data_IF_651660457485
#
_entry.id   IF_651660457485
#
_cell.length_a   1.000
_cell.length_b   1.000
_cell.length_c   1.000
_cell.angle_alpha   90.00
_cell.angle_beta   90.00
_cell.angle_gamma   90.00
#
_symmetry.space_group_name_H-M   'P 1'
#
loop_
_entity.id
_entity.type
_entity.pdbx_description
1 polymer ?
#
# COMPACT_ATOMS: atom_id res chain seq x y z
N UNK A 1 -3.10 15.78 -29.18
CA UNK A 1 -4.34 16.38 -28.11
C UNK A 1 -4.05 15.34 -26.96
N UNK A 2 -4.23 16.14 -25.79
CA UNK A 2 -3.85 15.61 -24.11
C UNK A 2 -4.87 16.26 -23.58
N UNK A 3 -4.68 15.94 -22.83
CA UNK A 3 -5.87 16.21 -21.37
C UNK A 3 -4.91 16.04 -20.08
N UNK A 4 -5.34 16.94 -19.11
CA UNK A 4 -4.70 17.09 -17.88
C UNK A 4 -5.09 18.32 -16.72
N UNK A 5 -4.71 17.91 -15.45
CA UNK A 5 -4.67 18.84 -14.43
C UNK A 5 -3.75 19.69 -14.31
N UNK A 6 -4.45 20.99 -14.63
CA UNK A 6 -3.36 22.69 -14.53
C UNK A 6 -2.26 22.48 -13.26
N UNK A 7 -1.46 22.16 -13.18
CA UNK A 7 -0.37 22.29 -12.07
C UNK A 7 0.29 24.06 -11.88
N UNK A 8 0.74 24.54 -12.48
CA UNK A 8 1.43 26.21 -13.21
C UNK A 8 0.78 26.67 -14.12
N UNK A 9 0.99 27.86 -13.88
CA UNK A 9 0.61 28.76 -15.20
C UNK A 9 1.47 29.91 -14.91
N UNK A 10 2.24 30.37 -16.22
CA UNK A 10 2.89 31.64 -16.37
C UNK A 10 2.28 32.62 -17.55
N UNK A 11 1.95 33.84 -17.08
CA UNK A 11 1.63 34.66 -17.80
C UNK A 11 2.00 35.97 -18.98
N UNK A 12 2.24 35.54 -19.69
CA UNK A 12 3.16 36.78 -20.67
C UNK A 12 2.44 37.43 -21.69
N UNK A 13 1.40 38.42 -21.11
CA UNK A 13 0.84 39.20 -21.38
C UNK A 13 -0.60 38.61 -22.32
N UNK A 14 -0.35 37.98 -24.27
CA UNK A 14 -1.09 37.41 -24.92
C UNK A 14 -0.71 36.32 -25.29
N UNK A 15 0.42 35.70 -24.31
CA UNK A 15 0.70 34.41 -24.69
C UNK A 15 1.23 33.90 -23.00
N UNK A 16 0.67 32.47 -22.63
CA UNK A 16 1.30 31.77 -21.27
C UNK A 16 1.71 30.75 -21.33
N UNK A 17 2.70 30.08 -20.68
CA UNK A 17 2.93 28.83 -20.31
C UNK A 17 1.89 28.65 -19.43
N UNK A 18 1.78 26.90 -19.33
CA UNK A 18 1.13 26.16 -17.87
C UNK A 18 1.50 25.12 -18.12
N UNK A 19 1.54 23.93 -17.32
CA UNK A 19 1.89 23.01 -16.92
C UNK A 19 0.76 21.77 -16.83
N UNK A 20 0.28 20.90 -17.22
CA UNK A 20 -0.91 19.99 -17.45
C UNK A 20 -0.28 18.39 -16.90
N UNK A 21 -0.28 18.14 -15.94
CA UNK A 21 -0.44 16.80 -15.05
C UNK A 21 -1.30 15.55 -15.84
N UNK A 22 -0.77 14.58 -16.47
CA UNK A 22 -2.00 13.50 -16.29
C UNK A 22 -1.16 12.24 -15.93
N UNK A 23 -1.85 11.19 -16.27
CA UNK A 23 -1.40 9.95 -15.34
C UNK A 23 0.28 9.25 -15.81
N UNK A 24 0.89 10.27 -16.79
CA UNK A 24 2.23 9.49 -17.18
C UNK A 24 3.18 10.52 -16.55
N UNK A 25 2.70 12.21 -16.40
CA UNK A 25 3.80 13.06 -15.76
C UNK A 25 3.41 14.59 -16.24
N UNK A 26 3.73 15.23 -16.03
CA UNK A 26 4.26 16.98 -16.23
C UNK A 26 4.12 17.16 -17.89
N UNK A 27 3.49 17.77 -18.37
CA UNK A 27 3.56 18.36 -19.76
C UNK A 27 3.56 20.12 -20.07
N UNK A 28 4.64 20.45 -20.25
CA UNK A 28 4.73 22.05 -20.55
C UNK A 28 3.35 22.45 -22.00
N UNK A 29 2.83 23.41 -21.87
CA UNK A 29 1.89 23.70 -22.53
C UNK A 29 2.24 25.57 -23.44
N UNK A 30 2.31 25.88 -24.53
CA UNK A 30 2.11 26.94 -24.58
C UNK A 30 0.67 27.58 -25.50
N UNK A 31 0.15 28.42 -24.63
CA UNK A 31 -0.95 29.55 -25.09
C UNK A 31 -1.08 30.37 -25.49
N UNK A 32 -1.29 30.54 -26.81
CA UNK A 32 -1.44 32.24 -27.28
C UNK A 32 -2.75 32.36 -27.93
N UNK A 33 -3.41 33.68 -27.13
CA UNK A 33 -4.41 34.35 -27.45
C UNK A 33 -5.57 33.87 -28.58
N UNK A 34 -4.01 34.70 -29.69
CA UNK A 34 -4.50 35.22 -30.99
C UNK A 34 -5.14 33.69 -31.72
N UNK A 35 -4.01 32.40 -31.35
CA UNK A 35 -4.21 31.34 -31.75
C UNK A 35 -5.65 30.40 -31.17
N UNK A 36 -5.98 30.50 -30.18
CA UNK A 36 -6.89 29.76 -29.46
C UNK A 36 -8.18 30.41 -29.64
N UNK A 37 -8.05 31.98 -30.07
CA UNK A 37 -9.11 32.65 -29.94
C UNK A 37 -9.03 33.43 -31.23
N UNK A 38 -9.26 33.00 -32.35
CA UNK A 38 -9.23 32.97 -34.05
C UNK A 38 -9.89 34.58 -34.55
N UNK A 39 -10.70 34.85 -33.85
CA UNK A 39 -12.10 35.49 -34.20
C UNK A 39 -11.75 37.06 -33.30
N UNK A 40 -12.16 38.04 -33.07
CA UNK A 40 -12.65 39.26 -32.47
C UNK A 40 -12.80 38.92 -30.88
N UNK A 41 -13.62 37.84 -30.80
CA UNK A 41 -13.59 37.41 -29.28
C UNK A 41 -13.16 36.35 -28.87
N UNK A 42 -12.37 37.41 -27.93
CA UNK A 42 -11.07 36.99 -27.13
C UNK A 42 -11.33 36.28 -25.49
N UNK A 43 -12.75 35.95 -25.20
CA UNK A 43 -13.15 35.48 -23.96
C UNK A 43 -12.33 34.63 -23.28
N UNK A 44 -12.48 33.70 -24.13
CA UNK A 44 -11.63 32.24 -23.56
C UNK A 44 -10.52 32.47 -22.91
N UNK A 45 -9.71 33.36 -23.91
CA UNK A 45 -8.10 33.44 -23.18
C UNK A 45 -8.28 34.32 -22.01
N UNK A 46 -8.80 35.86 -22.37
CA UNK A 46 -8.76 36.77 -21.33
C UNK A 46 -9.53 36.61 -19.74
N UNK A 47 -10.53 35.73 -19.86
CA UNK A 47 -11.49 35.67 -18.82
C UNK A 47 -11.52 34.49 -18.35
N UNK A 48 -11.82 33.18 -19.38
CA UNK A 48 -11.79 31.96 -19.06
C UNK A 48 -10.45 31.16 -18.76
N UNK A 49 -9.57 31.75 -19.65
CA UNK A 49 -7.97 31.13 -18.79
C UNK A 49 -6.84 31.62 -17.71
N UNK A 50 -7.03 32.92 -17.52
CA UNK A 50 -6.04 34.13 -17.61
C UNK A 50 -6.87 34.40 -15.95
N UNK A 51 -8.46 34.35 -15.93
CA UNK A 51 -8.73 34.90 -14.54
C UNK A 51 -9.96 33.60 -14.14
N UNK A 52 -10.36 32.67 -14.80
CA UNK A 52 -11.40 32.07 -14.18
C UNK A 52 -10.99 30.41 -13.71
N UNK A 53 -9.58 30.48 -14.31
CA UNK A 53 -9.06 29.05 -14.49
C UNK A 53 -8.01 28.86 -13.15
N UNK A 54 -7.93 27.98 -12.22
CA UNK A 54 -6.94 27.76 -10.88
C UNK A 54 -5.96 26.60 -11.22
N UNK A 55 -5.01 26.55 -10.32
CA UNK A 55 -4.44 25.41 -10.12
C UNK A 55 -5.59 24.33 -10.08
N UNK A 56 -5.59 23.14 -10.30
CA UNK A 56 -6.33 22.38 -10.19
C UNK A 56 -7.43 21.79 -11.34
N UNK A 57 -8.01 22.94 -11.95
CA UNK A 57 -8.54 22.54 -12.90
C UNK A 57 -8.09 21.21 -13.82
N UNK A 58 -9.20 21.12 -14.70
CA UNK A 58 -9.13 19.63 -15.84
C UNK A 58 -8.85 20.30 -16.83
N UNK A 59 -8.00 20.28 -18.37
CA UNK A 59 -8.03 21.21 -19.56
C UNK A 59 -7.97 19.89 -20.89
N UNK A 60 -8.65 19.78 -21.72
CA UNK A 60 -8.17 19.27 -22.90
C UNK A 60 -7.62 20.43 -23.68
N UNK A 61 -6.78 19.96 -24.74
CA UNK A 61 -5.96 20.74 -25.17
C UNK A 61 -5.61 19.79 -26.75
N UNK A 62 -5.59 20.70 -27.99
CA UNK A 62 -5.13 20.39 -28.68
C UNK A 62 -4.30 21.04 -29.95
N UNK A 63 -3.43 20.62 -30.21
CA UNK A 63 -2.03 21.30 -30.99
C UNK A 63 -0.92 20.34 -31.50
N UNK A 64 0.48 21.46 -31.81
CA UNK A 64 1.30 20.39 -32.19
C UNK A 64 2.71 20.48 -31.03
N UNK A 65 3.46 19.98 -31.41
CA UNK A 65 4.18 19.66 -30.65
C UNK A 65 5.95 20.25 -30.83
N UNK A 66 6.37 21.34 -30.01
CA UNK A 66 7.53 22.00 -30.64
C UNK A 66 8.70 22.16 -29.50
N UNK A 67 9.87 22.29 -29.84
CA UNK A 67 10.64 23.13 -28.66
C UNK A 67 11.02 24.43 -28.48
N UNK A 68 10.67 25.16 -27.10
CA UNK A 68 11.10 26.30 -26.96
C UNK A 68 13.00 26.34 -27.25
N UNK A 69 12.95 27.81 -26.98
CA UNK A 69 14.32 28.35 -27.30
C UNK A 69 14.87 27.76 -25.87
N UNK A 70 14.36 27.17 -25.16
CA UNK A 70 14.90 26.58 -23.85
C UNK A 70 15.48 24.97 -24.06
N UNK A 71 15.12 24.59 -24.99
CA UNK A 71 15.05 23.46 -25.71
C UNK A 71 14.04 22.48 -25.26
N UNK A 72 12.91 22.98 -24.23
CA UNK A 72 11.37 22.38 -23.51
C UNK A 72 10.67 21.84 -24.50
N UNK A 73 10.58 20.48 -24.32
CA UNK A 73 9.26 20.02 -25.48
C UNK A 73 8.20 20.65 -24.95
N UNK A 74 7.35 21.25 -25.98
CA UNK A 74 5.89 21.90 -25.71
C UNK A 74 4.85 21.51 -26.51
N UNK A 75 3.73 21.60 -25.71
CA UNK A 75 2.31 21.36 -26.74
C UNK A 75 2.17 22.93 -27.35
N UNK A 76 2.21 23.35 -28.72
CA UNK A 76 1.51 24.61 -29.23
C UNK A 76 0.10 24.85 -28.97
N UNK A 77 -0.96 25.54 -28.39
CA UNK A 77 -2.27 24.63 -28.22
C UNK A 77 -2.55 25.91 -29.36
N UNK A 78 -3.85 24.79 -30.40
CA UNK A 78 -4.63 25.50 -30.97
C UNK A 78 -5.91 25.36 -31.08
N UNK A 79 -6.76 24.60 -30.23
CA UNK A 79 -7.48 24.49 -29.05
C UNK A 79 -7.45 24.25 -27.25
N UNK A 80 -8.40 24.72 -27.13
CA UNK A 80 -8.27 24.46 -25.27
C UNK A 80 -9.75 24.28 -25.42
N UNK A 81 -9.71 23.15 -24.35
CA UNK A 81 -11.40 22.85 -23.89
C UNK A 81 -11.27 23.43 -22.66
N UNK A 82 -12.21 23.60 -21.62
CA UNK A 82 -12.33 23.29 -19.97
C UNK A 82 -13.30 22.13 -20.12
N UNK A 83 -12.56 20.93 -19.06
CA UNK A 83 -13.20 20.01 -18.89
C UNK A 83 -13.69 19.17 -17.43
N UNK A 84 -13.22 20.00 -16.77
CA UNK A 84 -13.74 20.47 -14.87
C UNK A 84 -13.03 21.15 -14.59
N UNK A 85 -13.72 22.11 -13.60
CA UNK A 85 -13.69 22.98 -12.46
C UNK A 85 -13.19 22.23 -11.06
N UNK A 86 -12.12 22.78 -10.57
CA UNK A 86 -11.53 22.23 -9.25
C UNK A 86 -12.47 23.21 -8.40
N UNK A 87 -13.06 23.01 -7.86
CA UNK A 87 -13.89 24.15 -6.48
C UNK A 87 -12.93 24.51 -5.30
N UNK A 88 -11.93 23.53 -5.43
CA UNK A 88 -11.28 23.95 -4.11
C UNK A 88 -9.44 24.00 -4.87
N UNK A 89 -8.93 24.57 -3.94
CA UNK A 89 -7.88 25.07 -4.36
C UNK A 89 -7.18 24.08 -3.77
N UNK A 90 -5.86 23.27 -4.80
CA UNK A 90 -5.11 22.58 -4.94
C UNK A 90 -4.01 22.93 -3.84
N UNK A 91 -3.49 22.43 -2.46
CA UNK A 91 -2.12 22.70 -1.92
C UNK A 91 -0.95 22.94 -3.12
N UNK A 92 -0.47 24.18 -2.99
CA UNK A 92 0.76 24.48 -3.76
C UNK A 92 2.20 24.25 -3.11
N UNK A 93 2.86 22.80 -3.43
CA UNK A 93 3.77 22.64 -3.07
C UNK A 93 4.93 22.87 -3.94
N UNK A 94 5.91 23.69 -3.34
CA UNK A 94 6.56 24.52 -4.19
C UNK A 94 8.58 24.01 -3.67
N UNK A 95 9.48 23.94 -4.94
CA UNK A 95 10.33 23.21 -4.78
C UNK A 95 11.10 24.25 -5.25
N UNK A 96 12.57 24.50 -4.34
CA UNK A 96 13.09 25.56 -5.05
C UNK A 96 14.19 24.93 -5.42
N UNK A 97 15.34 25.76 -6.39
CA UNK A 97 16.55 25.38 -7.18
C UNK A 97 17.19 24.93 -6.55
N UNK A 98 17.54 24.52 -4.86
CA UNK A 98 17.97 24.06 -4.45
C UNK A 98 17.63 22.14 -3.65
N UNK A 99 16.50 22.33 -4.03
CA UNK A 99 15.81 20.83 -4.51
C UNK A 99 15.00 21.03 -2.94
N UNK A 100 14.52 21.80 -1.99
CA UNK A 100 13.88 22.16 -0.81
C UNK A 100 12.22 22.55 -1.11
N UNK A 101 11.83 21.30 -0.35
CA UNK A 101 9.94 21.46 -0.71
C UNK A 101 9.75 22.11 0.59
N UNK A 102 9.17 23.25 -0.27
CA UNK A 102 8.05 24.43 0.67
C UNK A 102 6.86 24.45 0.75
N UNK A 103 5.88 24.39 1.66
CA UNK A 103 4.40 24.05 2.22
C UNK A 103 4.00 22.73 1.66
N UNK A 104 4.93 21.91 1.89
CA UNK A 104 4.48 20.48 1.49
C UNK A 104 3.24 19.85 2.49
N UNK A 105 2.29 19.53 1.58
CA UNK A 105 1.33 18.39 2.56
C UNK A 105 1.85 17.22 3.04
N UNK A 106 2.37 17.36 3.96
CA UNK A 106 3.11 16.71 5.20
C UNK A 106 2.81 15.80 6.00
N UNK A 107 1.51 16.43 6.70
CA UNK A 107 0.64 16.29 7.89
C UNK A 107 0.02 14.41 7.66
N UNK A 108 0.81 13.28 7.72
CA UNK A 108 0.38 12.91 8.06
C UNK A 108 -1.43 12.32 7.98
N UNK A 109 -2.16 12.65 8.83
CA UNK A 109 -3.40 12.63 9.54
C UNK A 109 -4.04 13.37 7.56
N UNK A 110 -4.05 14.03 6.88
CA UNK A 110 -4.77 14.90 6.35
C UNK A 110 -4.39 13.99 5.21
N UNK A 111 -2.64 13.67 4.72
CA UNK A 111 -2.46 12.55 3.63
C UNK A 111 -3.75 11.54 3.86
N UNK A 112 -3.86 10.87 5.16
CA UNK A 112 -4.51 9.52 4.95
C UNK A 112 -5.91 9.87 4.99
N UNK A 113 -6.53 11.34 5.01
CA UNK A 113 -7.89 11.40 4.92
C UNK A 113 -7.95 12.06 3.46
N UNK A 114 -7.05 12.22 2.98
CA UNK A 114 -7.40 13.23 1.35
C UNK A 114 -6.34 12.71 0.38
N UNK A 115 -6.32 11.45 0.37
CA UNK A 115 -5.33 10.60 -0.34
C UNK A 115 -5.67 10.87 -1.53
N UNK A 116 -6.68 11.69 -2.48
CA UNK A 116 -6.53 12.19 -3.47
C UNK A 116 -5.69 13.40 -3.20
N UNK A 117 -6.10 14.35 -2.64
CA UNK A 117 -4.58 15.41 -2.52
C UNK A 117 -3.38 14.78 -2.55
N UNK A 118 -3.12 13.83 -1.59
CA UNK A 118 -1.48 13.22 -0.98
C UNK A 118 -1.22 13.07 -2.73
N UNK A 119 -1.81 12.25 -3.33
CA UNK A 119 -1.49 11.49 -4.85
C UNK A 119 -1.08 12.82 -5.98
N UNK A 120 -1.81 13.43 -5.88
CA UNK A 120 -1.60 14.79 -6.90
C UNK A 120 -0.52 15.68 -6.35
N UNK A 121 -0.17 15.99 -5.19
CA UNK A 121 0.77 16.79 -4.66
C UNK A 121 2.60 16.11 -4.29
N UNK A 122 2.33 14.81 -3.88
CA UNK A 122 3.53 14.62 -3.57
C UNK A 122 3.69 13.03 -3.85
N UNK A 123 4.83 13.32 -4.60
CA UNK A 123 5.59 12.64 -5.60
C UNK A 123 5.99 10.74 -5.42
N UNK A 124 6.22 9.93 -5.44
CA UNK A 124 6.48 8.46 -5.05
C UNK A 124 4.98 7.84 -4.29
N UNK A 125 3.84 8.72 -3.59
CA UNK A 125 2.87 8.19 -2.93
C UNK A 125 2.15 7.28 -4.33
N UNK A 126 1.75 7.90 -5.66
CA UNK A 126 1.66 6.77 -6.66
C UNK A 126 2.48 5.15 -7.08
N UNK A 127 3.61 5.70 -7.06
CA UNK A 127 4.29 4.31 -7.06
C UNK A 127 4.23 3.19 -6.31
N UNK A 128 4.03 3.94 -5.31
CA UNK A 128 3.73 2.91 -3.81
C UNK A 128 2.46 2.47 -4.00
N UNK A 129 1.33 2.73 -4.41
CA UNK A 129 0.32 2.29 -4.90
C UNK A 129 0.71 1.54 -5.89
N UNK A 130 0.92 1.51 -6.88
CA UNK A 130 1.47 0.76 -8.52
C UNK A 130 2.03 -0.64 -7.66
N UNK A 131 3.14 -0.35 -6.99
CA UNK A 131 4.38 -1.15 -6.49
C UNK A 131 3.65 -2.22 -5.64
N UNK A 132 2.64 -1.64 -5.05
CA UNK A 132 1.50 -2.29 -4.14
C UNK A 132 0.78 -3.76 -5.24
N UNK A 133 -0.01 -2.68 -6.11
CA UNK A 133 -0.31 -3.56 -7.23
C UNK A 133 0.73 -4.88 -7.67
N UNK A 134 1.85 -4.46 -8.19
CA UNK A 134 2.92 -5.12 -8.98
C UNK A 134 2.97 -6.48 -8.25
N UNK A 135 3.11 -6.06 -6.77
CA UNK A 135 3.70 -7.45 -5.91
C UNK A 135 2.31 -8.38 -5.59
N UNK A 136 1.29 -7.72 -5.34
CA UNK A 136 -0.09 -8.56 -5.52
C UNK A 136 -0.43 -9.63 -6.58
N UNK A 137 0.31 -8.95 -7.65
CA UNK A 137 0.14 -9.48 -8.86
C UNK A 137 1.26 -10.75 -9.23
N UNK A 138 2.06 -10.18 -8.86
CA UNK A 138 3.45 -11.24 -8.86
C UNK A 138 3.28 -12.15 -7.80
N UNK A 139 2.36 -12.28 -6.61
CA UNK A 139 2.11 -13.27 -5.94
C UNK A 139 1.06 -14.09 -7.03
N UNK A 140 0.22 -13.84 -7.08
CA UNK A 140 -0.70 -14.32 -8.09
C UNK A 140 -0.16 -15.52 -8.74
N UNK A 141 0.57 -14.51 -9.85
CA UNK A 141 1.33 -15.60 -11.05
C UNK A 141 2.58 -16.19 -10.61
N UNK A 142 2.89 -16.08 -9.30
CA UNK A 142 3.85 -17.44 -8.25
C UNK A 142 3.23 -18.38 -7.93
N UNK A 143 1.70 -18.16 -7.85
CA UNK A 143 0.54 -19.41 -6.97
C UNK A 143 0.13 -20.16 -8.80
N UNK A 144 -0.41 -19.11 -9.14
CA UNK A 144 -0.85 -19.78 -10.04
C UNK A 144 0.11 -20.85 -11.05
N UNK A 145 1.33 -20.47 -11.40
CA UNK A 145 2.47 -21.20 -12.17
C UNK A 145 2.40 -21.94 -11.59
N UNK A 146 2.34 -22.55 -10.26
CA UNK A 146 2.48 -23.65 -9.45
C UNK A 146 1.24 -24.72 -9.24
N UNK A 147 0.26 -23.93 -10.34
CA UNK A 147 -0.95 -24.83 -10.22
C UNK A 147 -1.96 -24.38 -8.94
N UNK A 148 -1.99 -23.68 -8.30
CA UNK A 148 -2.94 -23.69 -7.23
C UNK A 148 -4.22 -22.60 -7.83
N UNK A 149 -5.17 -22.95 -6.95
CA UNK A 149 -6.32 -22.38 -7.49
C UNK A 149 -6.55 -20.85 -6.53
N UNK A 150 -6.58 -20.01 -7.51
CA UNK A 150 -7.80 -18.74 -6.43
C UNK A 150 -8.89 -19.15 -6.35
N UNK A 151 -9.38 -18.58 -5.14
CA UNK A 151 -10.94 -18.56 -4.74
C UNK A 151 -11.39 -17.81 -3.23
N UNK A 152 -12.52 -17.27 -3.51
CA UNK A 152 -12.94 -16.65 -2.91
C UNK A 152 -13.99 -17.01 -1.70
N UNK A 153 -13.87 -17.10 -0.48
CA UNK A 153 -14.71 -17.76 0.90
C UNK A 153 -15.04 -16.47 1.40
N UNK A 154 -16.77 -16.74 2.03
CA UNK A 154 -17.45 -15.28 3.04
C UNK A 154 -16.60 -15.09 3.94
N UNK A 155 -17.32 -13.88 3.48
CA UNK A 155 -16.78 -12.69 4.40
C UNK A 155 -17.43 -12.82 5.53
N UNK A 156 -18.48 -13.03 5.24
CA UNK A 156 -19.87 -13.25 6.54
C UNK A 156 -19.65 -14.85 6.58
N UNK A 157 -19.60 -14.59 8.33
CA UNK A 157 -19.44 -15.84 9.15
C UNK A 157 -20.07 -16.01 10.17
N UNK A 158 -20.97 -17.54 10.50
CA UNK A 158 -21.83 -17.05 11.51
C UNK A 158 -21.02 -17.47 12.62
N UNK A 159 -20.05 -18.25 12.40
CA UNK A 159 -18.77 -18.63 13.76
C UNK A 159 -17.96 -17.80 13.64
N UNK A 160 -16.80 -17.03 13.90
CA UNK A 160 -15.88 -16.19 13.65
C UNK A 160 -14.59 -17.22 14.17
N UNK A 161 -13.70 -17.43 13.06
CA UNK A 161 -12.51 -18.32 13.83
C UNK A 161 -11.37 -17.97 12.63
N UNK A 162 -10.44 -19.68 13.09
CA UNK A 162 -9.25 -19.48 12.05
C UNK A 162 -8.19 -18.29 12.57
N UNK A 163 -8.49 -17.37 13.56
CA UNK A 163 -7.29 -16.80 14.35
C UNK A 163 -7.71 -16.21 15.98
N UNK A 164 -7.10 -16.06 16.62
CA UNK A 164 -7.29 -15.84 17.91
C UNK A 164 -7.34 -13.90 17.90
N UNK A 165 -8.61 -13.56 17.36
CA UNK A 165 -9.07 -12.30 17.19
C UNK A 165 -10.50 -11.57 17.37
N UNK A 166 -10.39 -10.51 17.93
CA UNK A 166 -12.01 -9.86 18.09
C UNK A 166 -12.28 -9.78 16.96
N UNK A 167 -13.65 -10.09 16.43
CA UNK A 167 -14.49 -9.89 15.35
C UNK A 167 -15.19 -8.28 15.45
N UNK A 168 -15.78 -8.45 14.08
CA UNK A 168 -17.03 -7.34 13.82
C UNK A 168 -17.97 -7.92 14.40
N UNK A 169 -19.06 -7.57 14.54
CA UNK A 169 -20.21 -8.33 14.81
C UNK A 169 -21.45 -7.36 13.67
N UNK A 170 -22.08 -7.89 13.07
CA UNK A 170 -23.21 -7.62 12.20
C UNK A 170 -24.73 -8.28 12.46
N UNK A 171 -25.43 -7.83 12.08
CA UNK A 171 -26.77 -8.64 11.67
C UNK A 171 -27.57 -8.83 10.43
N UNK A 172 -27.66 -10.34 10.49
CA UNK A 172 -28.70 -10.42 8.45
C UNK A 172 -30.26 -9.91 9.09
N UNK A 173 -30.76 -8.99 8.89
CA UNK A 173 -32.58 -8.88 9.16
C UNK A 173 -33.00 -9.98 8.36
N UNK A 174 -33.32 -10.37 7.79
CA UNK A 174 -33.67 -11.50 7.00
C UNK A 174 -34.09 -12.78 7.77
N UNK A 175 -33.26 -13.42 7.94
CA UNK A 175 -33.00 -14.16 8.99
C UNK A 175 -33.04 -14.05 10.52
N UNK A 176 -32.83 -13.01 11.34
CA UNK A 176 -32.79 -12.46 12.09
C UNK A 176 -31.60 -13.32 13.13
N UNK A 177 -30.53 -13.35 12.66
CA UNK A 177 -29.13 -13.44 12.97
C UNK A 177 -28.33 -13.28 13.17
N UNK A 178 -26.92 -12.95 14.54
CA UNK A 178 -26.05 -12.53 13.79
C UNK A 178 -24.94 -12.92 13.02
N UNK A 179 -23.93 -12.38 12.56
CA UNK A 179 -23.02 -12.35 11.41
C UNK A 179 -21.88 -12.05 11.76
N UNK A 180 -20.75 -12.30 11.51
CA UNK A 180 -19.13 -11.77 11.69
C UNK A 180 -18.88 -11.56 10.47
N UNK A 181 -17.79 -10.64 10.68
CA UNK A 181 -16.58 -10.14 9.59
C UNK A 181 -15.46 -11.22 9.53
N UNK A 182 -15.36 -11.94 8.91
CA UNK A 182 -14.23 -12.91 9.13
C UNK A 182 -12.95 -12.00 9.41
N UNK A 183 -12.41 -13.07 10.64
CA UNK A 183 -10.87 -12.20 11.16
C UNK A 183 -10.01 -13.19 10.54
N UNK A 184 -10.26 -14.65 9.93
CA UNK A 184 -9.17 -15.25 8.68
C UNK A 184 -10.52 -16.19 8.14
N UNK A 185 -9.94 -16.40 6.63
CA UNK A 185 -10.44 -17.49 5.87
C UNK A 185 -10.03 -19.02 5.92
N UNK A 186 -9.24 -19.03 6.87
CA UNK A 186 -8.87 -20.34 6.94
C UNK A 186 -9.63 -21.93 6.88
N UNK A 187 -10.39 -21.27 8.04
CA UNK A 187 -11.48 -22.93 8.21
C UNK A 187 -12.21 -22.82 7.00
N UNK A 188 -12.20 -22.21 6.24
CA UNK A 188 -12.99 -22.15 4.38
C UNK A 188 -12.58 -22.62 3.60
N UNK A 189 -10.80 -22.27 3.71
CA UNK A 189 -9.87 -23.28 2.48
C UNK A 189 -9.25 -24.45 3.13
N UNK A 190 -9.46 -24.71 4.36
CA UNK A 190 -9.52 -26.14 4.64
C UNK A 190 -10.71 -27.03 4.43
N UNK A 191 -12.16 -26.12 4.12
CA UNK A 191 -13.23 -27.18 3.52
C UNK A 191 -13.04 -27.55 2.19
N UNK A 192 -12.31 -26.56 1.24
CA UNK A 192 -11.92 -26.88 0.28
C UNK A 192 -10.75 -28.12 0.14
N UNK A 193 -9.72 -28.07 1.01
CA UNK A 193 -8.76 -29.08 1.10
C UNK A 193 -9.51 -30.26 1.36
N UNK A 194 -10.93 -30.40 2.53
CA UNK A 194 -11.21 -31.60 2.57
C UNK A 194 -12.34 -32.58 1.12
N UNK A 195 -12.32 -31.07 0.00
CA UNK A 195 -13.11 -31.25 -0.84
C UNK A 195 -12.49 -31.73 -2.33
N UNK A 196 -11.48 -32.29 -1.88
CA UNK A 196 -10.57 -32.77 -2.86
C UNK A 196 -9.31 -31.62 -3.46
N UNK A 197 -9.48 -30.62 -3.18
CA UNK A 197 -8.59 -29.53 -3.88
C UNK A 197 -7.21 -29.73 -3.82
N UNK A 198 -6.21 -29.83 -4.61
CA UNK A 198 -5.01 -30.07 -4.40
C UNK A 198 -4.10 -28.85 -3.62
N UNK A 199 -4.21 -27.68 -4.42
CA UNK A 199 -4.16 -26.20 -3.42
C UNK A 199 -4.97 -24.99 -3.62
N UNK A 200 -5.57 -24.04 -2.58
CA UNK A 200 -5.74 -23.01 -2.61
C UNK A 200 -5.86 -22.15 -2.19
N UNK A 201 -5.63 -20.79 -2.92
CA UNK A 201 -5.23 -19.70 -2.48
C UNK A 201 -6.14 -18.26 -2.08
N UNK A 202 -6.25 -17.51 -1.59
CA UNK A 202 -7.05 -16.72 -1.09
C UNK A 202 -6.46 -15.23 -0.86
N UNK A 203 -6.71 -14.32 -1.87
CA UNK A 203 -6.63 -13.24 -1.14
C UNK A 203 -7.61 -12.39 -0.08
N UNK A 204 -7.63 -12.62 0.63
CA UNK A 204 -8.36 -12.52 1.32
C UNK A 204 -9.14 -10.63 2.21
N UNK A 205 -9.93 -10.00 2.29
CA UNK A 205 -9.79 -8.63 3.23
C UNK A 205 -10.43 -9.33 4.76
N UNK A 206 -9.71 -9.10 5.86
CA UNK A 206 -9.88 -9.46 7.30
C UNK A 206 -9.94 -8.21 7.93
N UNK A 207 -10.99 -8.95 9.07
CA UNK A 207 -11.79 -7.30 9.82
C UNK A 207 -11.21 -7.88 11.36
N UNK A 208 -10.34 -6.96 11.80
CA UNK A 208 -10.00 -7.69 13.54
C UNK A 208 -10.51 -5.92 14.14
N UNK A 209 -11.72 -6.30 14.75
CA UNK A 209 -12.27 -5.18 15.71
C UNK A 209 -10.93 -4.91 17.07
N UNK A 210 -9.57 -4.44 17.03
CA UNK A 210 -8.98 -4.32 17.23
C UNK A 210 -8.42 -2.50 17.20
N UNK A 211 -6.75 -2.58 18.58
CA UNK A 211 -6.32 -0.90 17.82
C UNK A 211 -5.85 -0.74 16.66
N UNK A 212 -5.30 0.35 16.20
CA UNK A 212 -4.71 0.97 15.26
C UNK A 212 -3.42 1.30 15.65
N UNK A 213 -2.49 0.85 15.07
CA UNK A 213 -0.79 1.78 15.39
C UNK A 213 -0.09 1.48 13.80
N UNK A 214 1.20 1.29 13.90
CA UNK A 214 2.30 1.06 12.53
C UNK A 214 1.47 -0.12 11.84
N UNK A 215 1.67 -0.75 12.15
CA UNK A 215 1.33 -2.70 11.61
C UNK A 215 0.18 -3.05 11.75
N UNK A 216 -0.51 -2.84 12.12
CA UNK A 216 -2.24 -2.75 12.52
C UNK A 216 -3.00 -1.79 12.11
N UNK A 217 -4.33 -2.02 10.90
CA UNK A 217 -5.78 -1.95 10.59
C UNK A 217 -6.33 -2.45 10.61
N UNK A 218 -7.49 -1.95 10.84
CA UNK A 218 -9.08 -2.96 11.17
C UNK A 218 -9.21 -3.74 10.06
N UNK A 219 -9.18 -3.40 9.14
CA UNK A 219 -9.48 -4.11 7.89
C UNK A 219 -7.99 -4.48 7.21
N UNK A 220 -7.62 -5.05 6.64
CA UNK A 220 -6.00 -5.66 6.29
C UNK A 220 -5.90 -6.95 5.07
N UNK A 221 -5.45 -6.71 4.18
CA UNK A 221 -5.37 -8.05 3.04
C UNK A 221 -4.54 -8.87 3.60
N UNK A 222 -4.84 -10.36 3.67
CA UNK A 222 -3.92 -11.72 3.97
C UNK A 222 -4.08 -12.04 2.17
N UNK A 223 -2.91 -13.38 2.28
CA UNK A 223 -2.82 -14.14 1.51
C UNK A 223 -2.94 -15.19 2.18
N UNK A 224 -3.67 -16.38 1.79
CA UNK A 224 -3.76 -17.52 3.01
C UNK A 224 -3.72 -18.67 1.78
N UNK A 225 -2.96 -19.78 1.73
CA UNK A 225 -2.28 -20.58 0.90
C UNK A 225 -1.98 -22.04 2.12
N UNK A 226 -3.00 -22.82 1.09
CA UNK A 226 -3.44 -24.37 1.34
C UNK A 226 -2.87 -25.41 0.54
N UNK A 227 -1.70 -26.14 0.60
CA UNK A 227 -1.37 -27.22 -0.21
C UNK A 227 -1.61 -28.61 0.47
N UNK A 228 -2.44 -29.33 -0.15
CA UNK A 228 -2.22 -31.15 0.07
C UNK A 228 -1.09 -31.47 0.19
N UNK A 229 -0.75 -32.63 1.26
CA UNK A 229 0.49 -33.70 1.22
C UNK A 229 1.93 -32.84 1.24
N UNK A 230 1.93 -31.42 1.86
CA UNK A 230 3.25 -30.59 1.89
C UNK A 230 3.13 -30.15 3.63
N UNK A 231 4.31 -30.58 3.64
CA UNK A 231 5.01 -29.96 5.54
C UNK A 231 5.34 -28.20 5.05
N UNK A 232 5.07 -28.03 6.40
CA UNK A 232 5.96 -26.37 6.91
C UNK A 232 7.67 -26.55 6.93
N UNK A 233 8.29 -27.29 5.90
CA UNK A 233 9.46 -27.16 5.47
C UNK A 233 9.31 -27.10 3.71
N UNK A 234 8.72 -27.51 3.37
CA UNK A 234 7.83 -27.05 2.07
C UNK A 234 7.57 -25.93 1.99
N UNK A 235 6.57 -26.02 2.89
CA UNK A 235 5.71 -24.33 2.99
C UNK A 235 7.01 -22.98 3.18
N UNK A 236 8.11 -23.25 4.11
CA UNK A 236 9.69 -22.22 3.98
C UNK A 236 10.34 -22.34 2.48
N UNK A 237 10.85 -23.19 2.46
CA UNK A 237 11.24 -23.27 0.47
C UNK A 237 10.42 -22.52 -0.36
N UNK A 238 9.23 -22.84 -0.33
CA UNK A 238 8.28 -22.44 -1.54
C UNK A 238 7.97 -20.33 -1.46
N UNK A 239 7.88 -20.42 0.13
CA UNK A 239 7.89 -18.67 0.66
C UNK A 239 9.06 -18.10 0.02
N UNK A 240 9.93 -18.33 0.89
CA UNK A 240 11.37 -18.67 -0.13
C UNK A 240 11.61 -17.90 -1.19
N UNK A 241 11.39 -18.39 -1.88
CA UNK A 241 11.09 -18.28 -3.54
C UNK A 241 10.52 -17.47 -4.15
N UNK A 242 8.89 -17.26 -3.26
CA UNK A 242 7.79 -16.14 -3.85
C UNK A 242 8.20 -14.54 -3.22
N UNK A 243 8.60 -14.63 -1.75
CA UNK A 243 9.28 -13.30 -1.13
C UNK A 243 10.11 -12.88 -2.54
N UNK A 244 11.22 -13.60 -3.10
CA UNK A 244 12.36 -12.82 -3.99
C UNK A 244 11.53 -12.78 -5.53
N UNK A 245 10.64 -13.34 -5.77
CA UNK A 245 10.07 -13.81 -7.46
C UNK A 245 9.63 -12.06 -7.30
N UNK A 246 8.78 -11.83 -5.86
CA UNK A 246 7.97 -10.79 -5.04
C UNK A 246 8.63 -9.24 -5.38
N UNK A 247 9.95 -9.63 -4.50
CA UNK A 247 10.68 -8.76 -4.31
C UNK A 247 11.30 -7.99 -5.46
N UNK A 248 11.90 -9.17 -6.75
CA UNK A 248 12.34 -9.00 -8.08
C UNK A 248 11.38 -8.37 -8.87
N UNK A 249 10.19 -8.56 -9.09
CA UNK A 249 9.41 -8.28 -9.91
C UNK A 249 8.79 -6.74 -9.56
N UNK A 250 8.74 -5.83 -8.12
CA UNK A 250 8.80 -5.02 -7.74
C UNK A 250 9.54 -4.16 -7.25
N UNK A 251 11.10 -4.28 -7.25
CA UNK A 251 11.92 -3.50 -7.37
C UNK A 251 13.12 -3.56 -8.05
N UNK A 252 13.10 -4.37 -9.26
CA UNK A 252 14.02 -4.86 -10.37
C UNK A 252 15.27 -5.91 -9.67
N UNK A 253 15.27 -6.24 -8.46
CA UNK A 253 15.99 -6.97 -7.49
C UNK A 253 15.78 -7.52 -6.38
N UNK A 254 16.02 -8.43 -5.97
CA UNK A 254 15.65 -9.13 -5.04
C UNK A 254 15.92 -8.24 -3.80
N UNK A 255 16.79 -7.48 -3.75
CA UNK A 255 16.91 -6.27 -2.85
C UNK A 255 16.24 -4.85 -2.22
N UNK A 256 16.03 -4.58 -1.01
CA UNK A 256 15.70 -3.17 -1.06
C UNK A 256 16.63 -2.60 0.65
N UNK A 257 16.13 -1.12 0.84
CA UNK A 257 16.32 -0.42 1.63
C UNK A 257 15.19 -0.19 2.91
N UNK A 258 15.27 -0.78 3.79
CA UNK A 258 13.71 0.02 5.04
C UNK A 258 14.64 0.09 5.93
N UNK A 259 14.12 1.42 6.38
CA UNK A 259 14.48 2.22 7.36
C UNK A 259 15.65 2.13 7.55
N UNK A 260 16.65 2.39 6.80
CA UNK A 260 17.89 2.34 6.97
C UNK A 260 18.59 1.54 6.73
N UNK A 261 17.96 0.26 6.67
CA UNK A 261 18.59 -1.48 6.67
C UNK A 261 18.30 -1.87 5.18
N UNK A 262 20.12 -2.57 4.70
CA UNK A 262 19.69 -3.33 3.64
C UNK A 262 19.05 -4.44 3.90
N UNK A 263 18.17 -4.81 3.15
CA UNK A 263 17.42 -6.19 3.18
C UNK A 263 17.57 -7.18 1.77
N UNK A 264 17.65 -8.30 1.77
CA UNK A 264 18.38 -9.27 0.53
C UNK A 264 17.19 -10.14 0.87
N UNK A 265 16.41 -10.58 0.18
CA UNK A 265 15.77 -11.72 -0.18
C UNK A 265 16.52 -13.17 -1.11
N UNK A 266 17.68 -12.36 -1.87
CA UNK A 266 18.08 -13.35 -2.40
C UNK A 266 18.70 -14.84 -1.76
N UNK A 267 19.58 -14.89 -0.71
CA UNK A 267 19.46 -15.99 0.52
C UNK A 267 18.44 -16.61 0.42
N UNK A 268 19.06 -18.07 1.06
CA UNK A 268 17.68 -18.68 2.25
C UNK A 268 17.49 -18.36 3.16
N UNK A 269 16.75 -17.94 3.97
CA UNK A 269 16.32 -17.57 5.05
C UNK A 269 16.93 -18.45 6.14
N UNK A 270 17.28 -17.47 6.91
CA UNK A 270 17.84 -17.74 8.17
C UNK A 270 16.68 -18.29 9.14
N UNK A 271 16.27 -20.08 9.44
CA UNK A 271 15.36 -20.50 10.09
C UNK A 271 16.21 -20.93 11.56
N UNK A 272 15.18 -20.36 12.41
CA UNK A 272 15.33 -20.05 13.93
C UNK A 272 14.39 -20.72 14.54
N UNK A 273 14.54 -21.51 15.92
CA UNK A 273 13.43 -22.16 16.81
C UNK A 273 13.12 -20.99 17.80
N UNK A 274 11.96 -20.47 18.02
CA UNK A 274 11.69 -19.89 18.96
C UNK A 274 11.79 -19.76 20.08
N UNK A 275 12.00 -21.33 20.36
CA UNK A 275 12.38 -21.68 22.15
C UNK A 275 13.94 -21.64 22.66
N UNK A 276 14.56 -22.07 21.45
CA UNK A 276 16.00 -21.77 20.70
C UNK A 276 16.62 -20.50 21.27
N UNK A 277 16.08 -19.47 20.86
CA UNK A 277 16.52 -17.96 20.26
C UNK A 277 16.24 -17.67 21.85
N UNK A 278 15.24 -17.98 22.49
CA UNK A 278 14.84 -17.69 23.60
C UNK A 278 15.61 -18.11 24.80
N UNK A 279 15.63 -19.61 24.73
CA UNK A 279 17.26 -20.42 25.52
C UNK A 279 18.95 -19.17 25.20
N UNK A 280 19.24 -19.10 24.02
CA UNK A 280 19.89 -18.07 24.05
C UNK A 280 19.91 -16.76 24.68
N UNK A 281 19.28 -16.26 24.79
CA UNK A 281 18.61 -14.99 25.38
C UNK A 281 19.10 -14.61 26.59
N UNK A 282 17.75 -16.24 27.48
CA UNK A 282 17.63 -15.83 28.59
C UNK A 282 18.35 -17.02 29.44
N UNK A 283 19.11 -17.63 28.87
CA UNK A 283 19.65 -18.92 29.22
C UNK A 283 18.78 -20.15 30.14
N UNK A 284 17.65 -19.87 29.95
CA UNK A 284 15.96 -20.98 30.31
C UNK A 284 15.43 -21.48 29.24
N UNK A 285 15.41 -22.47 29.55
CA UNK A 285 13.95 -23.84 28.56
C UNK A 285 13.01 -23.13 29.06
N UNK A 286 12.26 -22.27 28.01
CA UNK A 286 10.90 -21.82 28.71
C UNK A 286 9.94 -22.57 28.42
N UNK A 287 10.52 -24.11 27.94
CA UNK A 287 9.10 -25.19 27.57
C UNK A 287 9.53 -26.15 29.06
N UNK A 288 10.50 -25.97 29.97
CA UNK A 288 10.27 -26.48 31.07
C UNK A 288 9.82 -25.46 32.42
N UNK A 289 9.35 -24.54 32.03
CA UNK A 289 9.16 -23.62 33.13
C UNK A 289 7.68 -23.77 33.23
N UNK A 290 6.63 -23.46 34.05
CA UNK A 290 5.64 -23.25 34.57
C UNK A 290 4.83 -21.74 34.44
N UNK A 291 3.84 -21.64 34.20
CA UNK A 291 3.12 -20.26 34.14
C UNK A 291 3.44 -18.75 34.86
N UNK A 292 4.01 -19.37 36.49
CA UNK A 292 4.69 -18.55 37.12
C UNK A 292 6.10 -18.12 37.41
N UNK A 293 6.81 -19.21 36.73
CA UNK A 293 8.30 -18.78 36.26
C UNK A 293 8.20 -18.16 34.95
N UNK A 294 7.33 -18.39 33.97
CA UNK A 294 7.54 -17.55 32.91
C UNK A 294 7.07 -16.42 33.05
N UNK A 295 5.90 -15.72 33.95
CA UNK A 295 5.18 -14.61 34.41
C UNK A 295 6.71 -13.80 35.04
N UNK A 296 7.52 -14.29 36.06
CA UNK A 296 7.86 -14.07 37.00
C UNK A 296 9.75 -13.55 35.64
N UNK A 297 9.81 -14.57 34.86
CA UNK A 297 10.81 -13.91 33.37
C UNK A 297 10.34 -13.12 32.97
N UNK A 298 9.03 -12.97 32.21
CA UNK A 298 8.41 -11.38 31.67
C UNK A 298 8.62 -10.46 31.96
N UNK A 299 8.50 -10.49 33.50
CA UNK A 299 8.62 -9.53 34.23
C UNK A 299 9.82 -8.49 34.55
N UNK A 300 10.57 -9.76 34.78
CA UNK A 300 12.01 -9.11 34.54
C UNK A 300 13.02 -8.83 33.20
N UNK A 301 12.29 -8.85 32.59
CA UNK A 301 12.84 -8.21 31.32
C UNK A 301 11.32 -7.13 31.11
N UNK A 302 10.76 -7.08 31.34
CA UNK A 302 10.09 -5.53 31.22
C UNK A 302 8.79 -5.82 30.34
N UNK A 303 8.00 -7.30 30.17
CA UNK A 303 7.22 -7.76 29.87
C UNK A 303 6.05 -7.54 30.90
N UNK A 304 4.92 -6.73 30.45
CA UNK A 304 3.28 -6.93 30.79
C UNK A 304 2.86 -8.42 31.03
N UNK A 305 2.63 -8.57 32.28
CA UNK A 305 1.79 -10.08 32.66
C UNK A 305 0.52 -9.63 33.01
N UNK A 306 -0.52 -10.34 32.05
CA UNK A 306 -1.95 -10.24 32.56
C UNK A 306 -2.32 -11.64 33.27
N UNK A 307 -3.28 -11.73 33.80
CA UNK A 307 -4.13 -12.97 34.19
C UNK A 307 -4.33 -13.96 32.96
N UNK A 308 -5.08 -13.51 31.89
CA UNK A 308 -5.17 -14.01 31.04
C UNK A 308 -4.43 -14.39 29.61
N UNK A 309 -3.14 -14.30 29.80
CA UNK A 309 -2.00 -15.13 29.38
C UNK A 309 -1.83 -16.05 30.25
N UNK A 310 -2.06 -16.98 29.06
CA UNK A 310 -1.39 -18.75 29.24
C UNK A 310 0.62 -18.66 29.27
N UNK A 311 0.72 -19.67 28.88
CA UNK A 311 2.49 -20.12 29.06
C UNK A 311 2.81 -20.55 27.45
N UNK A 312 1.87 -20.21 26.22
CA UNK A 312 2.20 -20.09 25.23
C UNK A 312 2.27 -18.40 25.05
N UNK A 313 1.10 -17.77 25.33
CA UNK A 313 1.12 -16.05 25.14
C UNK A 313 2.46 -15.16 26.22
N UNK A 314 2.51 -15.54 27.27
CA UNK A 314 3.92 -15.63 27.59
C UNK A 314 5.20 -15.98 26.78
N UNK A 315 5.33 -16.64 26.41
CA UNK A 315 6.78 -17.62 25.69
C UNK A 315 6.60 -16.20 24.03
N UNK A 316 5.44 -15.79 23.91
CA UNK A 316 5.21 -15.06 22.40
C UNK A 316 5.65 -13.77 22.55
N UNK A 317 4.85 -13.58 23.82
CA UNK A 317 5.60 -11.93 24.61
C UNK A 317 7.05 -11.44 24.74
N UNK A 318 7.46 -13.26 25.56
CA UNK A 318 8.77 -12.96 25.71
C UNK A 318 9.98 -12.77 24.10
N UNK A 319 9.19 -13.41 23.18
CA UNK A 319 9.78 -13.41 22.21
C UNK A 319 9.83 -12.35 21.10
N UNK A 320 8.94 -11.36 21.19
CA UNK A 320 8.40 -10.14 20.70
C UNK A 320 8.91 -9.33 21.36
N UNK A 321 9.53 -9.21 22.27
CA UNK A 321 10.25 -8.43 23.14
C UNK A 321 12.14 -8.73 23.31
N UNK A 322 12.68 -9.95 23.23
CA UNK A 322 14.19 -9.98 23.19
C UNK A 322 14.43 -10.62 21.83
N UNK A 323 13.85 -11.05 20.68
CA UNK A 323 14.52 -11.76 19.81
C UNK A 323 13.63 -11.22 18.52
N UNK A 324 12.50 -10.89 18.35
CA UNK A 324 11.93 -9.88 17.40
C UNK A 324 12.30 -8.64 16.68
N UNK A 325 12.50 -7.79 18.00
CA UNK A 325 13.78 -6.64 17.40
C UNK A 325 15.22 -6.69 16.75
N UNK A 326 15.47 -7.92 16.76
CA UNK A 326 17.20 -8.09 15.99
C UNK A 326 16.87 -8.62 14.95
N UNK A 327 15.60 -9.50 14.34
CA UNK A 327 15.31 -10.12 13.24
C UNK A 327 15.13 -9.11 11.63
N UNK A 328 16.45 -8.59 11.37
CA UNK A 328 16.58 -7.91 10.22
C UNK A 328 15.88 -8.09 9.00
N UNK A 329 16.86 -9.27 8.58
CA UNK A 329 16.85 -10.15 7.03
C UNK A 329 15.87 -10.68 7.54
N UNK A 330 15.45 -11.25 6.93
CA UNK A 330 14.07 -12.11 6.21
C UNK A 330 14.65 -14.03 6.92
N UNK A 331 14.11 -14.25 8.48
CA UNK A 331 14.49 -15.33 9.00
C UNK A 331 13.34 -16.01 9.59
#
# INVERSE_FOLDING_TARGET
VMAGRLMSVRIMGKASFAVLRDHTGDQQVYIARDEICPGDDKTLYNEVFKKLLHLGDFLGVKGFAFRTRTGELTLHVKELTVLAKSLRPLPVVKTDEEGNVHDAFADPELRHRMRYVDLVVNAGVKETFLKRTRAVSAMRRYLDDAGYVEVDTPVLQAIPGGAAAKPFVTHHNALDVPYYLRIANELYLKRLMVGGFHGVYEFSRNFRNEGMDRTHNPEFTVMELYVAYQDYHWMMDFIEGMFRHVATATNGTPTCTFQGNHIDFGPAFQRITMVGSLLEKTGKDVLALDERELGELCKQHGVEVTSAMGKGKLIDELFSELVQPELIQPT
#
